data_IF_812436668815
#
_entry.id   IF_812436668815
#
_cell.length_a   1.000
_cell.length_b   1.000
_cell.length_c   1.000
_cell.angle_alpha   90.00
_cell.angle_beta   90.00
_cell.angle_gamma   90.00
#
_symmetry.space_group_name_H-M   'P 1'
#
loop_
_entity.id
_entity.type
_entity.pdbx_description
1 polymer ?
#
# COMPACT_ATOMS: atom_id res chain seq x y z
N UNK A 1 -59.90 2.75 -36.46
CA UNK A 1 -59.50 2.95 -37.84
C UNK A 1 -58.00 4.03 -37.56
N UNK A 2 -57.54 3.57 -38.32
CA UNK A 2 -55.88 4.76 -38.87
C UNK A 2 -55.13 6.10 -37.53
N UNK A 3 -53.98 5.28 -37.22
CA UNK A 3 -52.89 5.14 -38.58
C UNK A 3 -51.63 4.60 -37.44
N UNK A 4 -50.75 3.78 -37.84
CA UNK A 4 -49.40 3.83 -37.75
C UNK A 4 -48.57 5.32 -37.52
N UNK A 5 -47.62 5.28 -37.22
CA UNK A 5 -46.07 5.76 -38.16
C UNK A 5 -45.05 5.55 -36.75
N UNK A 6 -44.43 4.59 -37.44
CA UNK A 6 -42.96 4.40 -37.07
C UNK A 6 -41.97 5.39 -38.04
N UNK A 7 -40.86 5.76 -37.80
CA UNK A 7 -39.91 6.42 -38.77
C UNK A 7 -38.72 5.81 -38.04
N UNK A 8 -37.87 5.02 -38.74
CA UNK A 8 -36.89 4.38 -38.33
C UNK A 8 -35.49 5.23 -38.24
N UNK A 9 -34.42 5.13 -37.32
CA UNK A 9 -33.04 5.38 -37.80
C UNK A 9 -32.50 6.13 -38.35
N UNK A 10 -31.76 6.99 -37.72
CA UNK A 10 -30.23 6.67 -38.58
C UNK A 10 -29.03 7.40 -37.77
N UNK A 11 -28.13 6.36 -37.56
CA UNK A 11 -26.72 6.59 -37.10
C UNK A 11 -25.92 7.31 -37.95
N UNK A 12 -24.90 8.61 -36.99
CA UNK A 12 -23.75 8.42 -37.36
C UNK A 12 -23.22 9.57 -36.74
N UNK A 13 -22.08 9.19 -36.20
CA UNK A 13 -20.68 10.15 -36.44
C UNK A 13 -20.89 11.89 -36.54
N UNK A 14 -20.15 12.70 -35.44
CA UNK A 14 -19.35 13.72 -35.59
C UNK A 14 -18.29 13.97 -35.20
N UNK A 15 -17.12 13.43 -34.41
CA UNK A 15 -16.49 13.71 -33.73
C UNK A 15 -15.70 15.47 -34.14
N UNK A 16 -15.67 16.33 -33.23
CA UNK A 16 -14.84 17.34 -33.06
C UNK A 16 -13.59 17.51 -32.06
N UNK A 17 -12.36 17.22 -32.48
CA UNK A 17 -11.40 17.36 -31.81
C UNK A 17 -10.89 18.53 -31.67
N UNK A 18 -10.96 19.27 -30.48
CA UNK A 18 -10.26 20.18 -30.37
C UNK A 18 -9.47 20.19 -29.20
N UNK A 19 -8.64 19.58 -28.88
CA UNK A 19 -7.31 19.96 -28.51
C UNK A 19 -6.81 21.37 -28.42
N UNK A 20 -6.43 20.95 -26.88
CA UNK A 20 -5.09 22.21 -26.88
C UNK A 20 -5.94 23.70 -25.38
N UNK A 21 -6.04 23.39 -24.45
CA UNK A 21 -5.28 24.33 -23.56
C UNK A 21 -4.87 23.64 -22.13
N UNK A 22 -3.85 22.76 -22.75
CA UNK A 22 -2.27 22.77 -21.65
C UNK A 22 -1.54 23.84 -21.83
N UNK A 23 -1.91 24.88 -20.53
CA UNK A 23 -0.91 25.97 -20.53
C UNK A 23 -1.35 26.44 -19.07
N UNK A 24 -0.38 27.15 -18.08
CA UNK A 24 -0.06 28.08 -17.57
C UNK A 24 -0.87 27.72 -16.35
N UNK A 25 -0.54 26.71 -15.34
CA UNK A 25 -0.79 26.68 -14.10
C UNK A 25 0.94 26.54 -13.67
N UNK A 26 2.02 27.96 -13.50
CA UNK A 26 2.93 27.66 -13.34
C UNK A 26 3.70 27.04 -12.35
N UNK A 27 4.81 26.37 -12.58
CA UNK A 27 5.32 25.06 -11.46
C UNK A 27 6.13 25.51 -10.11
N UNK A 28 5.70 27.02 -9.70
CA UNK A 28 6.52 27.59 -8.65
C UNK A 28 5.36 27.26 -7.38
N UNK A 29 4.00 27.24 -7.51
CA UNK A 29 3.62 27.11 -6.44
C UNK A 29 3.20 25.46 -5.66
N UNK A 30 3.78 24.46 -6.15
CA UNK A 30 3.74 23.45 -5.62
C UNK A 30 4.72 22.83 -4.53
N UNK A 31 5.91 24.19 -4.41
CA UNK A 31 6.98 23.67 -3.61
C UNK A 31 6.59 24.07 -2.36
N UNK A 32 5.95 25.26 -2.08
CA UNK A 32 5.65 25.68 -0.73
C UNK A 32 4.69 24.88 0.28
N UNK A 33 3.22 23.98 -0.34
CA UNK A 33 2.30 23.04 0.01
C UNK A 33 3.01 22.01 0.62
N UNK A 34 4.40 21.59 0.26
CA UNK A 34 5.59 20.19 0.42
C UNK A 34 6.28 20.62 1.65
N UNK A 35 6.49 21.98 1.86
CA UNK A 35 7.34 22.67 3.07
C UNK A 35 6.45 22.92 4.42
N UNK A 36 5.28 23.21 4.38
CA UNK A 36 4.50 23.20 5.47
C UNK A 36 3.74 21.94 6.34
N UNK A 37 4.40 20.88 5.54
CA UNK A 37 3.57 19.25 6.05
C UNK A 37 4.72 18.23 6.71
N UNK A 38 5.98 19.31 6.41
CA UNK A 38 7.67 18.59 7.43
C UNK A 38 7.63 18.73 8.94
N UNK A 39 7.04 19.60 8.91
CA UNK A 39 7.92 19.95 10.81
C UNK A 39 6.83 19.83 12.04
N UNK A 40 6.63 18.85 11.88
CA UNK A 40 5.79 18.13 13.24
C UNK A 40 6.02 16.98 13.53
N UNK A 41 7.55 15.87 12.92
CA UNK A 41 7.83 14.91 13.57
C UNK A 41 9.12 14.95 14.12
N UNK A 42 9.59 16.21 14.49
CA UNK A 42 11.01 16.34 15.68
C UNK A 42 10.05 16.60 16.85
N UNK A 43 10.74 15.46 17.98
CA UNK A 43 11.05 15.46 19.28
C UNK A 43 9.87 15.42 20.10
N UNK A 44 9.27 14.08 20.06
CA UNK A 44 8.53 13.74 21.66
C UNK A 44 9.24 11.99 21.54
N UNK A 45 10.40 11.75 21.99
CA UNK A 45 11.06 10.87 22.06
C UNK A 45 10.07 10.33 23.51
N UNK A 46 8.73 9.53 23.62
CA UNK A 46 8.53 9.09 24.68
C UNK A 46 8.79 7.76 24.95
N UNK A 47 9.32 7.58 25.80
CA UNK A 47 10.25 6.06 26.17
C UNK A 47 9.10 4.86 26.54
N UNK A 48 8.86 4.49 25.35
CA UNK A 48 7.39 3.45 25.24
C UNK A 48 8.69 2.29 24.95
N UNK A 49 8.76 1.53 25.93
CA UNK A 49 9.43 0.02 25.99
C UNK A 49 8.30 -0.35 25.48
N UNK A 50 8.42 -0.78 23.88
CA UNK A 50 7.88 -2.20 23.49
C UNK A 50 7.07 -1.79 21.86
N UNK A 51 7.49 -0.64 21.45
CA UNK A 51 6.65 -0.33 19.91
C UNK A 51 7.63 -0.46 19.00
N UNK A 52 7.16 -2.32 18.33
CA UNK A 52 8.17 -2.33 17.57
C UNK A 52 7.39 -1.64 16.12
N UNK A 53 8.11 -0.89 15.90
CA UNK A 53 7.80 0.35 14.49
C UNK A 53 7.33 -0.17 13.91
N UNK A 54 6.05 -0.35 13.16
CA UNK A 54 5.33 -0.97 12.30
C UNK A 54 5.89 0.13 11.07
N UNK A 55 6.34 -0.03 10.05
CA UNK A 55 6.26 1.62 9.35
C UNK A 55 4.41 1.59 8.86
N UNK A 56 4.58 3.38 9.12
CA UNK A 56 3.46 4.16 8.87
C UNK A 56 2.31 3.47 7.84
N UNK A 57 1.35 3.12 8.42
CA UNK A 57 0.33 2.69 7.23
C UNK A 57 0.30 2.72 6.39
N UNK A 58 0.75 4.07 5.79
CA UNK A 58 0.91 3.92 4.13
C UNK A 58 2.26 4.14 3.42
N UNK A 59 3.64 3.55 4.41
CA UNK A 59 4.68 3.17 4.28
C UNK A 59 4.80 1.45 3.92
N UNK A 60 4.03 1.10 4.53
CA UNK A 60 3.81 -0.39 4.21
C UNK A 60 3.39 -0.78 2.69
N UNK A 61 2.13 0.43 2.44
CA UNK A 61 1.09 -0.01 1.08
C UNK A 61 1.72 0.48 0.22
N UNK A 62 2.48 1.16 0.30
CA UNK A 62 3.23 2.33 -1.14
C UNK A 62 4.55 2.21 -1.56
N UNK A 63 5.24 1.63 -0.29
CA UNK A 63 7.03 0.93 -0.26
C UNK A 63 7.13 0.09 -1.30
N UNK A 64 8.21 0.04 -1.69
CA UNK A 64 9.15 -1.51 -2.24
C UNK A 64 9.45 -2.08 -1.55
N UNK A 65 8.73 -3.28 -1.18
CA UNK A 65 9.45 -4.07 -0.08
C UNK A 65 9.29 -5.33 -0.41
N UNK A 66 11.27 -5.91 -0.23
CA UNK A 66 11.52 -7.46 -0.52
C UNK A 66 11.30 -8.61 0.67
N UNK A 67 10.96 -9.80 0.42
CA UNK A 67 11.68 -10.16 1.75
C UNK A 67 12.83 -9.97 1.68
N UNK A 68 13.31 -10.44 2.96
CA UNK A 68 15.14 -10.34 3.30
C UNK A 68 14.57 -11.86 4.59
N UNK A 69 16.38 -12.90 4.86
CA UNK A 69 15.96 -13.64 5.64
C UNK A 69 16.13 -13.22 6.91
N UNK A 70 15.86 -13.59 8.06
CA UNK A 70 15.85 -13.29 9.83
C UNK A 70 17.23 -13.36 9.96
N UNK A 71 17.65 -12.27 10.06
CA UNK A 71 18.89 -12.37 11.28
C UNK A 71 18.78 -13.36 12.29
N UNK A 72 20.08 -14.23 12.07
CA UNK A 72 20.27 -15.28 13.58
C UNK A 72 20.56 -14.24 14.73
N UNK A 73 20.01 -15.22 15.94
CA UNK A 73 19.78 -14.04 17.21
C UNK A 73 21.32 -15.52 18.24
N UNK A 74 21.89 -14.93 18.47
CA UNK A 74 22.91 -15.17 19.31
C UNK A 74 23.39 -16.91 18.32
N UNK A 75 23.47 -18.09 18.63
CA UNK A 75 24.13 -19.02 18.45
C UNK A 75 23.39 -20.07 17.43
N UNK A 76 21.78 -19.64 17.04
CA UNK A 76 20.85 -20.43 16.09
C UNK A 76 21.00 -19.86 14.64
N UNK A 77 21.55 -20.62 14.31
CA UNK A 77 22.01 -20.95 12.66
C UNK A 77 20.70 -20.05 11.52
N UNK A 78 19.57 -21.08 12.15
CA UNK A 78 18.35 -20.54 11.25
C UNK A 78 17.17 -19.67 12.28
N UNK A 79 17.19 -18.58 12.18
CA UNK A 79 16.35 -17.70 13.18
C UNK A 79 15.07 -17.79 12.52
N UNK A 80 13.67 -17.85 13.23
CA UNK A 80 12.63 -17.89 12.45
C UNK A 80 11.77 -16.53 13.31
N UNK A 81 11.01 -16.19 12.93
CA UNK A 81 9.75 -15.28 12.98
C UNK A 81 8.46 -15.62 13.15
N UNK A 82 7.41 -14.98 13.85
CA UNK A 82 6.05 -15.24 13.28
C UNK A 82 5.83 -14.80 12.99
N UNK A 83 4.52 -15.04 11.54
CA UNK A 83 3.89 -14.38 10.36
C UNK A 83 2.97 -14.07 11.45
N UNK A 84 3.03 -12.04 10.92
CA UNK A 84 2.47 -11.42 10.82
C UNK A 84 0.81 -11.24 10.96
N UNK A 85 0.57 -11.56 9.62
CA UNK A 85 -0.51 -12.14 8.59
C UNK A 85 -1.33 -13.24 9.15
N UNK A 86 -0.63 -14.06 9.25
CA UNK A 86 -1.21 -15.47 9.66
C UNK A 86 -1.64 -15.41 11.34
N UNK A 87 -0.85 -15.00 11.78
CA UNK A 87 -1.83 -14.38 13.24
C UNK A 87 -2.56 -13.49 13.69
N UNK A 88 -2.44 -12.40 12.88
CA UNK A 88 -3.63 -11.53 12.91
C UNK A 88 -4.71 -10.90 11.28
N UNK A 89 -4.82 -11.71 10.79
CA UNK A 89 -5.87 -12.61 9.64
C UNK A 89 -7.75 -12.29 10.23
N UNK A 90 -7.78 -11.52 9.64
CA UNK A 90 -9.60 -11.73 9.48
C UNK A 90 -10.42 -12.45 8.67
N UNK A 91 -9.42 -12.55 7.40
CA UNK A 91 -10.11 -13.19 6.63
C UNK A 91 -9.95 -15.31 6.47
N UNK A 92 -9.28 -15.25 6.97
CA UNK A 92 -9.09 -17.12 7.23
C UNK A 92 -8.67 -16.94 8.80
N UNK A 93 -8.77 -18.23 8.91
CA UNK A 93 -8.63 -19.00 10.75
C UNK A 93 -7.50 -18.49 10.80
N UNK A 94 -7.28 -17.93 12.46
CA UNK A 94 -6.01 -17.69 12.17
C UNK A 94 -4.98 -18.51 12.90
N UNK A 95 -3.28 -18.75 12.76
CA UNK A 95 -2.80 -19.83 12.67
C UNK A 95 -1.33 -19.28 13.23
N UNK A 96 -0.35 -20.23 14.03
CA UNK A 96 0.45 -19.93 14.22
C UNK A 96 1.76 -20.02 13.51
N UNK A 97 1.98 -19.48 12.45
CA UNK A 97 2.84 -20.31 11.42
C UNK A 97 4.10 -19.41 11.66
N UNK A 98 5.31 -19.74 11.52
CA UNK A 98 6.83 -19.33 11.63
C UNK A 98 7.47 -19.08 10.16
N UNK A 99 8.17 -18.04 10.13
CA UNK A 99 8.61 -17.60 8.81
C UNK A 99 10.11 -17.88 8.86
N UNK A 100 11.29 -17.78 8.21
CA UNK A 100 12.52 -17.64 8.10
C UNK A 100 12.86 -16.34 6.88
N UNK A 101 11.53 -15.95 6.75
CA UNK A 101 11.61 -14.61 5.79
C UNK A 101 11.17 -13.11 6.73
N UNK A 102 11.30 -12.25 6.44
CA UNK A 102 10.71 -10.62 6.85
C UNK A 102 10.90 -10.10 5.97
N UNK A 103 10.12 -9.07 6.36
CA UNK A 103 10.49 -7.28 5.58
C UNK A 103 11.27 -6.83 6.58
N UNK A 104 12.88 -6.05 6.14
CA UNK A 104 13.07 -5.73 7.32
C UNK A 104 12.86 -3.89 7.79
N UNK A 105 12.06 -3.25 6.12
CA UNK A 105 11.94 -1.90 6.17
C UNK A 105 10.56 -2.02 7.45
N UNK A 106 9.57 -2.86 7.91
CA UNK A 106 8.52 -3.12 8.08
C UNK A 106 8.64 -3.88 9.88
N UNK A 107 10.11 -4.42 10.16
CA UNK A 107 10.70 -5.27 10.95
C UNK A 107 9.39 -6.92 11.45
N UNK A 108 8.64 -7.13 9.93
CA UNK A 108 7.85 -7.99 10.59
C UNK A 108 8.01 -8.92 9.85
N UNK A 109 8.06 -10.49 10.51
CA UNK A 109 8.25 -11.99 9.73
C UNK A 109 6.93 -12.15 8.91
N UNK A 110 7.06 -12.43 7.93
CA UNK A 110 6.25 -12.68 6.89
C UNK A 110 5.98 -13.97 5.82
N UNK A 111 4.66 -14.96 5.79
CA UNK A 111 5.13 -15.94 4.70
C UNK A 111 5.72 -15.11 3.32
N UNK A 112 6.41 -16.13 2.66
CA UNK A 112 6.68 -15.38 1.51
C UNK A 112 5.28 -15.21 0.48
N UNK A 113 4.92 -16.03 0.59
CA UNK A 113 3.63 -16.51 -0.13
C UNK A 113 2.36 -16.68 0.79
N UNK A 114 0.95 -16.65 0.50
CA UNK A 114 0.85 -15.59 0.34
C UNK A 114 0.90 -14.16 1.16
N UNK A 115 1.50 -14.30 2.31
CA UNK A 115 1.03 -13.49 3.61
C UNK A 115 2.19 -12.01 3.25
N UNK A 116 3.52 -11.95 2.37
CA UNK A 116 3.98 -11.22 2.21
C UNK A 116 3.68 -9.92 0.74
N UNK A 117 2.79 -10.50 0.03
CA UNK A 117 1.79 -9.45 -1.00
C UNK A 117 0.68 -8.89 -0.08
N UNK A 118 -0.27 -9.70 0.91
CA UNK A 118 -1.51 -9.46 1.53
C UNK A 118 -0.60 -8.13 2.28
N UNK A 119 0.15 -8.40 3.04
CA UNK A 119 0.72 -7.50 4.04
C UNK A 119 1.52 -6.11 3.21
N UNK A 120 1.81 -5.52 2.26
CA UNK A 120 1.79 -4.72 1.22
C UNK A 120 1.18 -4.69 0.39
N UNK A 121 -0.06 -4.75 0.27
CA UNK A 121 -0.97 -4.23 -1.10
C UNK A 121 -2.24 -4.12 -0.13
N UNK A 122 -2.89 -5.04 0.84
CA UNK A 122 -4.18 -4.52 1.49
C UNK A 122 -3.52 -4.03 2.89
N UNK A 123 -5.21 -3.01 3.50
CA UNK A 123 -5.24 -2.59 4.27
C UNK A 123 -5.53 -3.62 5.61
N UNK A 124 -6.94 -4.11 5.28
CA UNK A 124 -7.31 -5.52 6.29
C UNK A 124 -6.62 -6.77 5.58
N UNK A 125 -6.07 -7.76 6.25
CA UNK A 125 -5.68 -9.24 5.66
C UNK A 125 -6.22 -10.11 6.61
#
# INVERSE_FOLDING_TARGET
MKGTRAVTVKTELLQKDHSLELSSKSPIVIEKAFSLLHLQQDSKHRNIKGDRSSAPPYLRLTGRHFPSQVPPRGNRKCAVRRCFVCQHTTKNPQRRKESRYMCKECDKGLCVYPCFEAYHSELNF
#
